data_IF_192684826992
#
_entry.id   IF_192684826992
#
_cell.length_a   1.000
_cell.length_b   1.000
_cell.length_c   1.000
_cell.angle_alpha   90.00
_cell.angle_beta   90.00
_cell.angle_gamma   90.00
#
_symmetry.space_group_name_H-M   'P 1'
#
loop_
_entity.id
_entity.type
_entity.pdbx_description
1 polymer ?
#
# COMPACT_ATOMS: atom_id res chain seq x y z
N UNK A 1 2.56 -11.29 -7.02
CA UNK A 1 1.19 -11.51 -6.84
C UNK A 1 0.22 -10.80 -7.55
N UNK A 2 -0.25 -10.79 -8.35
CA UNK A 2 -0.71 -9.70 -9.01
C UNK A 2 -2.69 -9.84 -8.43
N UNK A 3 -3.14 -8.12 -8.25
CA UNK A 3 -4.76 -8.02 -8.36
C UNK A 3 -4.69 -6.45 -8.91
N UNK A 4 -5.84 -6.29 -9.79
CA UNK A 4 -5.96 -5.13 -10.92
C UNK A 4 -6.12 -3.92 -9.92
N UNK A 5 -5.71 -3.25 -10.35
CA UNK A 5 -5.78 -1.83 -9.17
C UNK A 5 -7.22 -1.68 -9.62
N UNK A 6 -7.60 -0.74 -8.57
CA UNK A 6 -9.30 -0.51 -8.34
C UNK A 6 -10.22 -1.82 -8.28
N UNK A 7 -10.16 -3.45 -8.46
CA UNK A 7 -10.46 -3.96 -8.23
C UNK A 7 -11.15 -4.26 -6.78
N UNK A 8 -11.33 -5.40 -6.25
CA UNK A 8 -12.29 -5.34 -4.68
C UNK A 8 -10.75 -6.14 -4.25
N UNK A 9 -10.49 -5.83 -3.36
CA UNK A 9 -9.99 -6.40 -1.85
C UNK A 9 -9.95 -8.23 -1.70
N UNK A 10 -8.78 -9.04 -2.48
CA UNK A 10 -10.43 -10.41 -1.69
C UNK A 10 -8.45 -11.16 -1.43
N UNK A 11 -7.75 -10.72 -0.83
CA UNK A 11 -6.27 -11.98 -0.21
C UNK A 11 -6.70 -12.45 0.69
N UNK A 12 -6.66 -13.39 0.75
CA UNK A 12 -7.05 -14.37 1.70
C UNK A 12 -8.11 -14.86 2.31
N UNK A 13 -9.13 -14.19 1.43
CA UNK A 13 -10.42 -14.08 1.46
C UNK A 13 -11.22 -14.95 0.48
N UNK A 14 -12.62 -15.59 1.22
CA UNK A 14 -13.28 -16.44 0.25
C UNK A 14 -14.62 -15.48 -0.42
N UNK A 15 -14.33 -14.38 0.12
CA UNK A 15 -14.90 -13.35 -0.89
C UNK A 15 -14.52 -12.01 -1.20
N UNK A 16 -14.64 -10.86 -2.00
CA UNK A 16 -14.18 -9.88 -1.77
C UNK A 16 -15.16 -8.97 -1.18
N UNK A 17 -13.94 -7.78 -0.45
CA UNK A 17 -14.45 -6.29 0.60
C UNK A 17 -14.76 -5.73 -0.50
N UNK A 18 -15.78 -4.94 -0.98
CA UNK A 18 -15.98 -4.30 -1.73
C UNK A 18 -15.59 -2.50 -1.71
N UNK A 19 -15.67 -2.51 0.42
CA UNK A 19 -15.52 -0.93 0.47
C UNK A 19 -13.84 -1.03 0.51
N UNK A 20 -12.82 -1.59 -0.13
CA UNK A 20 -11.78 -1.66 0.04
C UNK A 20 -10.66 -2.50 -1.33
N UNK A 21 -10.42 -1.59 -1.82
CA UNK A 21 -9.63 -1.56 -3.12
C UNK A 21 -8.17 -1.90 -3.41
N UNK A 22 -7.85 -2.50 -4.28
CA UNK A 22 -6.73 -3.06 -4.60
C UNK A 22 -6.04 -2.07 -4.92
N UNK A 23 -4.67 -1.27 -5.01
CA UNK A 23 -3.61 -0.23 -5.77
C UNK A 23 -1.98 -1.06 -5.79
N UNK A 24 -1.45 -1.39 -6.57
CA UNK A 24 -0.31 -1.51 -6.72
C UNK A 24 0.43 -2.95 -6.73
N UNK A 25 -0.43 -4.01 -7.14
CA UNK A 25 -0.15 -5.50 -6.70
C UNK A 25 0.48 -5.70 -8.37
N UNK A 26 1.07 -5.08 -8.74
CA UNK A 26 1.43 -5.63 -10.09
C UNK A 26 2.65 -6.33 -9.95
N UNK A 27 2.63 -7.16 -11.76
CA UNK A 27 3.18 -8.58 -12.26
C UNK A 27 4.37 -8.22 -13.33
N UNK A 28 5.10 -8.47 -13.19
CA UNK A 28 5.86 -8.68 -14.67
C UNK A 28 4.92 -9.23 -16.06
N UNK A 29 3.87 -9.63 -15.99
CA UNK A 29 3.13 -10.43 -17.15
C UNK A 29 1.99 -9.73 -17.31
N UNK A 30 1.45 -8.55 -16.28
CA UNK A 30 0.12 -8.09 -16.45
C UNK A 30 1.16 -6.69 -16.99
N UNK A 31 0.09 -5.81 -18.00
CA UNK A 31 0.11 -4.21 -17.77
C UNK A 31 -0.43 -3.13 -16.95
N UNK A 32 0.75 -2.36 -16.65
CA UNK A 32 0.85 -1.60 -15.34
C UNK A 32 0.84 -0.19 -15.83
N UNK A 33 0.36 0.96 -15.41
CA UNK A 33 0.42 2.52 -16.05
C UNK A 33 1.38 2.88 -15.35
N UNK A 34 2.14 3.79 -16.51
CA UNK A 34 3.41 4.11 -15.93
C UNK A 34 3.08 5.76 -16.21
N UNK A 35 3.59 6.44 -15.42
CA UNK A 35 3.89 8.03 -15.91
C UNK A 35 4.48 8.66 -14.59
N UNK A 36 5.05 10.18 -14.40
CA UNK A 36 5.34 11.16 -13.26
C UNK A 36 4.78 10.91 -11.96
N UNK A 37 5.22 10.38 -11.05
CA UNK A 37 4.40 10.69 -10.14
C UNK A 37 5.48 11.75 -8.67
N UNK A 38 4.57 12.47 -8.45
CA UNK A 38 5.11 13.84 -7.53
C UNK A 38 6.30 13.33 -6.46
N UNK A 39 7.06 13.77 -6.31
CA UNK A 39 8.26 13.74 -5.11
C UNK A 39 7.17 13.48 -4.14
N UNK A 40 6.45 14.32 -3.83
CA UNK A 40 5.72 14.46 -2.44
C UNK A 40 4.93 13.11 -2.42
N UNK A 41 4.47 12.62 -3.23
CA UNK A 41 3.18 11.22 -3.11
C UNK A 41 4.48 10.30 -2.80
N UNK A 42 5.72 9.79 -2.91
CA UNK A 42 6.69 9.30 -2.48
C UNK A 42 7.56 9.35 -1.31
N UNK A 43 7.30 10.40 -0.66
CA UNK A 43 7.79 11.18 0.47
C UNK A 43 6.32 10.37 1.73
N UNK A 44 5.22 11.08 1.04
CA UNK A 44 4.56 10.43 1.82
C UNK A 44 4.14 8.71 2.30
N UNK A 45 4.17 8.15 1.38
CA UNK A 45 4.34 6.60 1.65
C UNK A 45 5.74 5.95 2.10
N UNK A 46 6.63 6.73 2.24
CA UNK A 46 7.79 6.37 2.73
C UNK A 46 7.41 6.55 4.70
N UNK A 47 6.45 7.85 5.01
CA UNK A 47 6.22 8.45 5.90
C UNK A 47 4.87 7.38 6.23
N UNK A 48 4.15 7.00 5.61
CA UNK A 48 3.36 5.90 5.94
C UNK A 48 4.02 4.74 6.67
N UNK A 49 4.54 4.02 5.61
CA UNK A 49 5.48 2.89 5.92
C UNK A 49 6.04 2.77 6.84
N UNK A 50 6.95 4.37 7.40
CA UNK A 50 7.55 4.39 8.46
C UNK A 50 6.84 4.33 10.01
N UNK A 51 5.63 4.79 9.81
CA UNK A 51 4.50 4.97 11.08
C UNK A 51 4.73 5.68 12.38
N UNK A 52 4.30 6.18 12.67
CA UNK A 52 4.62 6.53 13.88
C UNK A 52 3.82 5.60 15.36
N UNK A 53 4.20 6.29 16.70
CA UNK A 53 3.56 5.61 17.75
C UNK A 53 2.04 5.75 17.53
N UNK A 54 1.53 7.05 17.19
CA UNK A 54 -0.19 6.76 16.81
C UNK A 54 -0.50 6.39 15.36
N UNK A 55 0.45 6.09 14.46
CA UNK A 55 -0.36 6.10 12.97
C UNK A 55 0.48 4.61 12.52
N UNK A 56 -0.08 3.31 12.46
CA UNK A 56 0.20 2.37 11.91
C UNK A 56 -1.00 1.79 10.52
N UNK A 57 0.02 2.17 9.19
CA UNK A 57 -1.15 1.72 8.02
C UNK A 57 -0.38 0.14 7.84
N UNK A 58 0.39 -0.64 8.29
CA UNK A 58 0.67 -1.73 7.92
C UNK A 58 -0.67 -3.04 8.31
N UNK A 59 -0.76 -3.85 7.32
CA UNK A 59 -1.80 -4.96 7.66
C UNK A 59 -1.23 -6.33 6.98
N UNK A 60 -1.85 -7.20 7.84
CA UNK A 60 -0.80 -9.01 6.95
C UNK A 60 0.50 -8.93 7.27
N UNK A 61 1.81 -8.07 8.05
CA UNK A 61 3.21 -8.62 8.28
C UNK A 61 3.66 -10.24 8.78
N UNK A 62 4.22 -10.57 7.74
CA UNK A 62 4.51 -11.57 7.50
C UNK A 62 5.88 -11.60 8.14
N UNK A 63 6.73 -12.92 7.58
CA UNK A 63 8.16 -13.19 8.88
C UNK A 63 9.07 -13.36 7.56
N UNK A 64 8.32 -13.33 6.34
CA UNK A 64 8.78 -13.62 5.00
C UNK A 64 9.04 -11.97 4.49
N UNK A 65 9.84 -12.05 3.47
CA UNK A 65 9.98 -10.93 2.25
C UNK A 65 9.33 -11.55 0.55
N UNK A 66 8.72 -10.80 0.87
CA UNK A 66 8.40 -11.24 -1.04
C UNK A 66 9.03 -9.93 -2.03
N UNK A 67 9.97 -10.96 -2.98
CA UNK A 67 10.80 -10.54 -3.92
C UNK A 67 9.85 -9.05 -4.79
N UNK A 68 10.28 -8.00 -5.18
CA UNK A 68 9.93 -7.69 -6.78
C UNK A 68 8.97 -8.16 -7.63
N UNK A 69 8.55 -8.64 -8.15
CA UNK A 69 7.42 -9.11 -8.99
C UNK A 69 8.00 -8.80 -10.38
N UNK A 70 8.50 -7.68 -10.47
CA UNK A 70 9.31 -6.90 -11.91
C UNK A 70 10.81 -7.16 -12.15
N UNK A 71 11.00 -6.72 -10.87
CA UNK A 71 13.29 -7.07 -11.20
C UNK A 71 13.44 -8.34 -10.12
N UNK A 72 12.68 -9.02 -9.41
CA UNK A 72 13.39 -9.72 -8.50
C UNK A 72 14.23 -9.65 -6.89
N UNK A 73 14.37 -8.42 -6.88
CA UNK A 73 15.29 -7.57 -5.82
C UNK A 73 14.45 -7.93 -4.37
N UNK A 74 14.74 -8.17 -3.54
CA UNK A 74 14.43 -8.51 -2.08
C UNK A 74 14.88 -7.58 -0.79
N UNK A 75 16.12 -6.81 -1.25
CA UNK A 75 16.49 -5.91 0.24
C UNK A 75 16.31 -5.00 -0.22
N UNK A 76 14.83 -4.42 -0.40
CA UNK A 76 14.23 -3.08 -0.42
C UNK A 76 14.02 -2.38 0.55
N UNK A 77 14.57 -0.69 0.57
CA UNK A 77 14.76 -0.41 2.34
C UNK A 77 13.76 1.36 1.87
N UNK A 78 13.10 1.50 2.67
CA UNK A 78 12.74 2.42 3.00
C UNK A 78 13.22 3.11 4.10
N UNK A 79 13.65 4.92 3.93
CA UNK A 79 14.15 5.39 4.84
C UNK A 79 13.69 6.74 4.83
N UNK A 80 13.46 6.79 6.03
CA UNK A 80 12.60 8.06 6.70
C UNK A 80 13.33 8.59 8.48
N UNK A 81 13.94 9.93 8.31
CA UNK A 81 15.20 10.30 8.90
C UNK A 81 15.95 9.38 8.89
N UNK A 82 16.28 8.94 10.67
CA UNK A 82 16.89 7.34 11.30
C UNK A 82 16.57 5.68 11.40
N UNK A 83 15.10 6.20 10.80
CA UNK A 83 14.39 4.54 10.35
C UNK A 83 14.43 4.21 9.62
N UNK A 84 14.83 3.12 9.47
CA UNK A 84 15.04 1.86 7.92
C UNK A 84 14.11 0.54 8.09
N UNK A 85 13.59 0.84 6.99
CA UNK A 85 12.20 -0.38 7.10
C UNK A 85 12.41 -1.48 5.68
N UNK A 86 12.05 -2.45 6.05
CA UNK A 86 12.34 -3.54 4.65
C UNK A 86 10.64 -3.23 4.36
N UNK A 87 10.55 -3.59 3.03
CA UNK A 87 9.28 -3.61 2.27
C UNK A 87 9.19 -5.03 1.61
N UNK A 88 7.98 -5.31 0.79
CA UNK A 88 7.54 -6.44 0.76
C UNK A 88 7.30 -7.38 1.73
N UNK A 89 7.07 -7.30 3.20
CA UNK A 89 6.73 -8.38 4.05
C UNK A 89 5.56 -7.64 4.82
N UNK A 90 4.44 -6.92 4.22
CA UNK A 90 3.18 -6.20 4.93
C UNK A 90 2.73 -5.15 3.54
N UNK A 91 1.44 -5.29 4.09
CA UNK A 91 0.97 -4.48 3.10
C UNK A 91 0.07 -2.89 3.57
N UNK A 92 0.04 -1.88 2.83
CA UNK A 92 -0.64 -0.79 3.75
C UNK A 92 -1.92 -0.85 3.06
N UNK A 93 -2.46 -0.16 4.42
CA UNK A 93 -4.28 0.46 4.02
C UNK A 93 -4.21 1.69 3.67
N UNK A 94 -4.72 2.31 3.51
CA UNK A 94 -5.04 3.91 3.26
C UNK A 94 -5.97 4.18 3.29
N UNK A 95 -7.26 4.85 4.41
CA UNK A 95 -8.46 5.18 4.29
C UNK A 95 -8.49 6.13 2.92
N UNK A 96 -10.20 6.18 2.23
CA UNK A 96 -10.27 7.09 1.31
C UNK A 96 -10.19 8.83 1.59
N UNK A 97 -10.14 9.68 0.96
CA UNK A 97 -10.12 11.37 1.37
C UNK A 97 -11.67 11.41 1.92
N UNK A 98 -12.29 10.61 1.17
CA UNK A 98 -14.42 11.49 1.36
C UNK A 98 -15.51 10.62 1.52
N UNK A 99 -15.36 9.41 1.84
CA UNK A 99 -15.83 8.20 2.04
C UNK A 99 -15.12 7.05 3.40
N UNK A 100 -16.74 6.15 3.53
CA UNK A 100 -15.99 4.74 4.37
C UNK A 100 -15.16 4.01 3.48
N UNK A 101 -13.89 3.54 3.35
CA UNK A 101 -13.43 2.52 2.49
C UNK A 101 -11.94 2.81 2.76
N UNK A 102 -11.37 1.56 2.39
CA UNK A 102 -9.63 2.11 1.93
C UNK A 102 -9.00 1.26 0.84
N UNK A 103 -7.75 1.79 0.23
CA UNK A 103 -6.90 0.85 -0.72
C UNK A 103 -6.29 0.40 0.18
N UNK A 104 -6.12 -0.87 -0.48
CA UNK A 104 -4.90 -1.97 0.28
C UNK A 104 -3.87 -2.35 -0.89
N UNK A 105 -2.57 -1.81 -0.16
CA UNK A 105 -1.76 -1.97 -1.24
C UNK A 105 -0.14 -2.44 -0.89
N UNK A 106 0.18 -3.41 -1.53
CA UNK A 106 2.18 -4.12 -0.99
C UNK A 106 2.99 -2.68 -0.79
N UNK A 107 3.58 -3.09 0.74
CA UNK A 107 4.86 -2.24 0.74
C UNK A 107 5.62 -1.49 -0.24
N UNK A 108 5.31 -3.02 -1.12
CA UNK A 108 6.65 -2.79 -2.72
C UNK A 108 5.67 -1.15 -3.35
N UNK A 109 4.88 -0.73 -3.16
CA UNK A 109 4.43 0.04 -4.35
C UNK A 109 5.38 1.05 -4.42
N UNK A 110 6.26 1.33 -2.93
CA UNK A 110 7.54 2.57 -3.68
C UNK A 110 8.16 2.26 -4.40
N UNK A 111 8.54 1.20 -4.28
CA UNK A 111 9.71 0.46 -5.32
C UNK A 111 9.18 0.51 -6.59
N UNK A 112 7.88 -0.07 -6.62
CA UNK A 112 7.18 -0.07 -7.96
C UNK A 112 7.33 1.80 -8.61
N UNK A 113 6.75 2.53 -7.81
CA UNK A 113 7.34 3.97 -8.26
C UNK A 113 8.13 4.48 -9.00
N UNK A 114 9.49 4.25 -7.53
CA UNK A 114 10.51 4.73 -7.57
C UNK A 114 11.57 4.29 -9.03
N UNK A 115 11.31 2.65 -9.13
CA UNK A 115 12.28 1.91 -9.80
C UNK A 115 11.39 1.97 -11.46
N UNK A 116 10.14 1.35 -11.24
CA UNK A 116 9.51 0.76 -12.21
C UNK A 116 8.70 1.76 -13.21
N UNK A 117 8.85 3.01 -12.53
CA UNK A 117 7.88 3.89 -13.36
C UNK A 117 5.98 3.67 -13.03
N UNK A 118 5.83 2.57 -11.99
CA UNK A 118 4.34 2.85 -11.86
C UNK A 118 3.71 4.31 -11.39
N UNK A 119 2.73 4.17 -12.34
CA UNK A 119 1.67 5.16 -11.89
C UNK A 119 0.78 4.61 -11.31
N UNK A 120 0.00 4.99 -10.33
CA UNK A 120 -0.88 4.68 -9.05
C UNK A 120 -1.98 5.54 -9.43
N UNK A 121 -3.41 4.84 -9.36
CA UNK A 121 -4.48 5.82 -9.91
C UNK A 121 -4.69 7.08 -8.99
N UNK A 122 -5.19 8.13 -10.24
CA UNK A 122 -4.97 9.36 -8.92
C UNK A 122 -6.00 9.35 -7.92
N UNK A 123 -7.05 8.82 -7.54
CA UNK A 123 -8.09 8.51 -6.48
C UNK A 123 -6.83 8.29 -5.01
N UNK A 124 -6.06 6.88 -5.64
CA UNK A 124 -5.55 6.42 -4.13
C UNK A 124 -4.04 7.81 -4.04
N UNK A 125 -3.82 8.26 -5.09
CA UNK A 125 -2.93 9.64 -4.73
C UNK A 125 -3.80 10.68 -4.13
N UNK A 126 -4.63 11.32 -4.22
CA UNK A 126 -5.68 12.05 -3.97
C UNK A 126 -5.52 11.75 -2.15
N UNK A 127 -6.29 10.14 -1.82
CA UNK A 127 -6.84 10.16 -0.54
C UNK A 127 -4.91 9.42 0.40
N UNK A 128 -4.36 9.34 -0.14
CA UNK A 128 -2.89 9.49 0.11
C UNK A 128 -2.23 10.74 1.11
N UNK A 129 -2.53 11.44 -0.09
CA UNK A 129 -2.16 13.21 0.26
C UNK A 129 -3.11 13.73 1.48
N UNK A 130 -4.05 13.16 1.52
CA UNK A 130 -5.33 13.21 2.54
C UNK A 130 -5.18 13.41 3.65
N UNK A 131 -4.59 11.90 4.09
CA UNK A 131 -3.94 11.24 5.37
C UNK A 131 -3.24 12.14 6.44
N UNK A 132 -3.77 12.26 7.34
CA UNK A 132 -3.45 13.18 8.64
C UNK A 132 -2.58 12.01 9.97
N UNK A 133 -0.85 12.47 9.63
CA UNK A 133 0.25 11.10 10.21
C UNK A 133 -0.11 11.46 11.67
N UNK A 134 -0.54 12.57 12.27
CA UNK A 134 -1.16 12.80 13.68
C UNK A 134 -2.09 12.19 14.16
N UNK A 135 -3.16 12.01 13.56
CA UNK A 135 -4.56 11.54 13.62
C UNK A 135 -4.27 9.90 14.75
N UNK A 136 -5.09 9.26 15.17
CA UNK A 136 -4.50 7.98 15.94
C UNK A 136 -5.36 7.18 14.40
N UNK A 137 -4.27 5.79 14.07
CA UNK A 137 -5.12 5.20 13.07
C UNK A 137 -4.30 3.91 12.78
N UNK A 138 -4.94 2.40 13.41
CA UNK A 138 -4.81 1.39 12.96
C UNK A 138 -4.91 0.72 11.82
N UNK A 139 -4.33 0.36 10.58
CA UNK A 139 -4.66 -0.08 9.70
C UNK A 139 -5.03 -1.85 9.90
N UNK A 140 -4.42 -2.36 10.65
CA UNK A 140 -5.09 -3.84 11.32
C UNK A 140 -6.53 -3.95 11.36
N UNK A 141 -6.80 -2.82 13.07
CA UNK A 141 -7.84 -2.80 12.96
C UNK A 141 -8.89 -2.54 12.65
N UNK A 142 -8.69 -1.46 11.14
CA UNK A 142 -9.53 -1.66 9.90
C UNK A 142 -9.87 -3.04 9.49
N UNK A 143 -8.54 -3.40 9.11
CA UNK A 143 -8.40 -4.97 8.63
C UNK A 143 -9.66 -5.76 8.97
N UNK A 144 -9.73 -5.92 10.38
CA UNK A 144 -10.41 -6.69 11.34
C UNK A 144 -11.82 -6.43 11.29
N UNK A 145 -12.04 -5.47 11.08
CA UNK A 145 -13.44 -4.62 11.73
C UNK A 145 -14.22 -5.09 9.84
N UNK A 146 -13.06 -4.75 8.81
CA UNK A 146 -13.63 -4.84 7.86
C UNK A 146 -13.99 -6.60 6.70
N UNK A 147 -13.32 -7.64 7.73
CA UNK A 147 -13.67 -8.75 7.39
C UNK A 147 -14.25 -9.76 8.16
N UNK A 148 -14.62 -8.96 9.57
CA UNK A 148 -15.83 -9.39 10.50
C UNK A 148 -17.28 -9.32 10.13
N UNK A 149 -17.33 -8.24 8.73
CA UNK A 149 -18.86 -8.34 8.20
C UNK A 149 -18.97 -8.82 6.92
N UNK A 150 -17.99 -10.06 6.68
CA UNK A 150 -18.12 -11.17 5.23
C UNK A 150 -18.22 -12.17 6.01
#
# INVERSE_FOLDING_TARGET
MYFKDLSDYSYYLSGGLPSVKNVGWIDSRHYFERGDVPKAVVDKLHQLIAGSAVFDAHVNKIRGIHPCNLCGERNIEVSVGSKKIYIGSSEIWVPYACADGYFASPTMIVHYIEVHGYKPPDEFIEALMAVDLDVEYSAQDAYMLAVSKV
#
